data_IF_520443309517
#
_entry.id   IF_520443309517
#
_cell.length_a   1.000
_cell.length_b   1.000
_cell.length_c   1.000
_cell.angle_alpha   90.00
_cell.angle_beta   90.00
_cell.angle_gamma   90.00
#
_symmetry.space_group_name_H-M   'P 1'
#
loop_
_entity.id
_entity.type
_entity.pdbx_description
1 polymer ?
#
# COMPACT_ATOMS: atom_id res chain seq x y z
N UNK A 1 15.01 11.26 9.82
CA UNK A 1 15.83 10.07 10.79
C UNK A 1 15.90 10.33 12.17
N UNK A 2 14.80 10.32 12.78
CA UNK A 2 14.88 10.87 14.07
C UNK A 2 15.45 10.12 15.19
N UNK A 3 15.38 8.82 15.56
CA UNK A 3 16.32 8.24 16.56
C UNK A 3 18.06 7.84 16.16
N UNK A 4 18.53 8.69 15.11
CA UNK A 4 19.83 9.20 14.94
C UNK A 4 20.86 10.14 15.81
N UNK A 5 19.34 11.18 16.00
CA UNK A 5 19.55 11.93 16.82
C UNK A 5 19.59 11.52 18.46
N UNK A 6 19.68 10.53 18.85
CA UNK A 6 19.12 10.14 20.31
C UNK A 6 20.91 8.94 20.22
N UNK A 7 20.49 8.10 19.39
CA UNK A 7 21.11 7.16 19.31
C UNK A 7 22.57 6.87 18.21
N UNK A 8 23.98 7.38 18.00
CA UNK A 8 25.00 7.09 17.11
C UNK A 8 24.98 5.71 16.68
N UNK A 9 24.08 4.74 17.26
CA UNK A 9 24.72 3.46 16.29
C UNK A 9 23.67 3.13 15.13
N UNK A 10 22.53 4.10 14.96
CA UNK A 10 21.75 4.48 14.17
C UNK A 10 22.82 4.80 12.64
N UNK A 11 23.60 5.68 12.74
CA UNK A 11 24.25 6.24 11.86
C UNK A 11 25.93 5.33 11.62
N UNK A 12 26.10 4.53 12.44
CA UNK A 12 27.07 3.75 12.53
C UNK A 12 26.68 2.08 11.80
N UNK A 13 25.86 1.98 11.97
CA UNK A 13 24.91 0.52 11.15
C UNK A 13 24.02 0.37 10.04
N UNK A 14 23.27 1.62 10.17
CA UNK A 14 22.19 1.94 9.10
C UNK A 14 22.54 2.98 8.00
N UNK A 15 23.35 1.95 7.17
CA UNK A 15 24.24 2.81 6.15
C UNK A 15 23.17 3.23 4.47
N UNK A 16 22.20 2.33 4.26
CA UNK A 16 21.13 2.47 3.50
C UNK A 16 19.86 2.58 4.09
N UNK A 17 18.75 3.93 3.35
CA UNK A 17 17.07 3.43 2.87
C UNK A 17 16.89 3.17 2.19
N UNK A 18 16.01 2.07 2.00
CA UNK A 18 14.93 2.51 0.69
C UNK A 18 13.93 2.71 1.31
N UNK A 19 13.08 3.57 0.64
CA UNK A 19 11.59 4.33 0.93
C UNK A 19 11.14 4.31 -0.72
N UNK A 20 9.79 3.95 -0.56
CA UNK A 20 8.68 3.81 -1.19
C UNK A 20 8.33 4.90 -1.48
N UNK A 21 7.56 5.63 -2.57
CA UNK A 21 6.63 6.72 -2.88
C UNK A 21 5.43 5.99 -2.16
N UNK A 22 4.38 6.82 -0.64
CA UNK A 22 3.42 6.55 -0.53
C UNK A 22 2.35 7.60 -0.96
N UNK A 23 0.93 7.32 -1.02
CA UNK A 23 -0.31 8.26 -1.35
C UNK A 23 -1.20 7.92 -0.53
N UNK A 24 -0.58 7.42 0.87
CA UNK A 24 -1.85 7.14 2.10
C UNK A 24 -1.85 5.55 2.14
N UNK A 25 -1.87 4.89 2.72
CA UNK A 25 -2.27 3.40 3.40
C UNK A 25 -3.84 3.37 4.22
N UNK A 26 -4.25 2.46 2.96
CA UNK A 26 -5.55 2.58 3.39
C UNK A 26 -5.71 1.01 4.72
N UNK A 27 -6.70 1.04 5.00
CA UNK A 27 -6.77 0.03 6.26
C UNK A 27 -7.33 -1.16 5.53
N UNK A 28 -6.49 -2.35 6.36
CA UNK A 28 -6.83 -3.52 5.61
C UNK A 28 -8.27 -4.20 4.93
N UNK A 29 -9.14 -3.40 5.49
CA UNK A 29 -10.59 -4.00 5.47
C UNK A 29 -11.16 -3.30 3.81
N UNK A 30 -10.36 -2.36 3.45
CA UNK A 30 -10.57 -2.17 1.83
C UNK A 30 -10.03 -2.91 1.09
N UNK A 31 -9.10 -3.93 1.70
CA UNK A 31 -8.67 -4.88 0.56
C UNK A 31 -9.82 -6.26 0.68
N UNK A 32 -10.21 -6.61 1.59
CA UNK A 32 -11.34 -7.68 2.01
C UNK A 32 -12.60 -7.24 1.72
N UNK A 33 -12.76 -5.63 1.71
CA UNK A 33 -13.99 -5.44 0.56
C UNK A 33 -13.80 -5.96 -0.83
N UNK A 34 -12.59 -5.40 -1.38
CA UNK A 34 -11.98 -5.91 -2.89
C UNK A 34 -12.33 -7.39 -3.24
N UNK A 35 -11.55 -8.13 -2.17
CA UNK A 35 -12.10 -9.52 -2.35
C UNK A 35 -13.67 -10.31 -2.22
N UNK A 36 -14.23 -9.35 -1.38
CA UNK A 36 -15.72 -9.70 -1.10
C UNK A 36 -16.58 -9.54 -2.85
N UNK A 37 -16.35 -8.44 -3.25
CA UNK A 37 -16.32 -8.09 -4.76
C UNK A 37 -16.66 -9.47 -5.67
N UNK A 38 -15.58 -10.20 -5.47
CA UNK A 38 -15.30 -11.49 -6.17
C UNK A 38 -15.98 -12.92 -5.62
N UNK A 39 -16.33 -12.72 -3.88
CA UNK A 39 -16.64 -13.88 -3.10
C UNK A 39 -15.80 -14.67 -2.97
N UNK A 40 -14.70 -13.78 -3.00
CA UNK A 40 -13.17 -14.67 -2.20
C UNK A 40 -13.07 -14.47 -0.59
N UNK A 41 -12.45 -15.30 0.11
CA UNK A 41 -12.05 -15.10 0.94
C UNK A 41 -9.89 -14.75 1.21
N UNK A 42 -9.52 -14.60 2.14
CA UNK A 42 -7.81 -14.17 2.45
C UNK A 42 -7.50 -15.33 2.14
N UNK A 43 -8.10 -16.70 2.37
CA UNK A 43 -7.11 -18.11 2.54
C UNK A 43 -7.21 -18.33 1.22
N UNK A 44 -7.99 -18.28 0.06
CA UNK A 44 -7.60 -18.41 -1.00
C UNK A 44 -6.70 -17.73 -1.98
N UNK A 45 -5.97 -16.36 -1.17
CA UNK A 45 -5.43 -15.40 -1.94
C UNK A 45 -3.68 -15.88 -2.44
N UNK A 46 -3.50 -15.93 -3.54
CA UNK A 46 -2.28 -16.12 -3.90
C UNK A 46 -1.02 -14.42 -3.72
N UNK A 47 -2.11 -13.82 -4.53
CA UNK A 47 -1.13 -12.49 -4.86
C UNK A 47 -2.24 -11.54 -4.49
N UNK A 48 -2.37 -10.72 -3.79
CA UNK A 48 -2.99 -8.95 -4.09
C UNK A 48 -2.02 -7.71 -4.66
N UNK A 49 -2.11 -6.85 -5.62
CA UNK A 49 -1.67 -6.21 -6.20
C UNK A 49 -2.42 -4.79 -6.06
N UNK A 50 -1.88 -4.00 -5.45
CA UNK A 50 -3.11 -2.68 -5.75
C UNK A 50 -2.42 -1.80 -6.90
N UNK A 51 -1.43 -1.77 -7.67
CA UNK A 51 -0.85 -1.23 -8.94
C UNK A 51 -0.17 -2.53 -9.61
N UNK A 52 -0.16 -3.18 -10.02
CA UNK A 52 -0.03 -3.84 -11.38
C UNK A 52 0.64 -3.12 -12.81
N UNK A 53 1.67 -3.74 -13.36
CA UNK A 53 2.59 -3.42 -14.33
C UNK A 53 2.48 -1.91 -14.86
N UNK A 54 2.31 -0.94 -14.28
CA UNK A 54 3.07 0.59 -14.29
C UNK A 54 2.28 1.25 -13.32
N UNK A 55 2.33 2.98 -13.47
CA UNK A 55 1.08 3.83 -12.28
C UNK A 55 0.64 4.18 -13.31
N UNK A 56 -0.41 4.63 -13.27
CA UNK A 56 -1.40 3.76 -12.81
C UNK A 56 -1.18 2.51 -13.33
N UNK A 57 -1.35 1.09 -12.48
CA UNK A 57 -1.67 0.07 -12.60
C UNK A 57 -3.07 -0.64 -12.37
N UNK A 58 -3.14 -1.40 -12.72
CA UNK A 58 -4.57 -2.31 -12.30
C UNK A 58 -4.12 -2.88 -10.90
N UNK A 59 -5.11 -3.19 -10.11
CA UNK A 59 -5.50 -3.54 -9.11
C UNK A 59 -5.50 -5.29 -9.41
N UNK A 60 -4.64 -6.31 -9.03
CA UNK A 60 -4.23 -7.66 -9.55
C UNK A 60 -4.63 -8.65 -8.58
N UNK A 61 -5.58 -9.35 -8.77
CA UNK A 61 -5.99 -10.62 -7.89
C UNK A 61 -5.74 -11.60 -7.85
N UNK A 62 -4.75 -12.51 -7.78
CA UNK A 62 -5.01 -14.21 -7.74
C UNK A 62 -5.03 -15.27 -6.76
N UNK A 63 -6.02 -16.14 -6.99
CA UNK A 63 -6.28 -17.12 -6.34
C UNK A 63 -5.44 -18.52 -5.72
N UNK A 64 -4.85 -19.22 -4.97
CA UNK A 64 -4.09 -20.20 -5.17
C UNK A 64 -4.26 -21.19 -5.93
N UNK A 65 -5.81 -21.36 -6.53
CA UNK A 65 -5.93 -22.53 -7.77
C UNK A 65 -6.09 -21.50 -9.33
N UNK A 66 -5.72 -20.71 -9.16
CA UNK A 66 -5.08 -19.85 -10.78
C UNK A 66 -6.51 -19.10 -11.29
N UNK A 67 -7.41 -18.77 -10.43
CA UNK A 67 -8.14 -17.66 -11.17
C UNK A 67 -7.07 -16.18 -10.95
N UNK A 68 -7.69 -15.54 -11.42
CA UNK A 68 -7.43 -13.89 -11.73
C UNK A 68 -8.39 -12.88 -12.00
N UNK A 69 -8.47 -12.12 -11.27
CA UNK A 69 -9.53 -10.67 -10.98
C UNK A 69 -8.92 -9.48 -11.26
N UNK A 70 -9.48 -8.62 -11.87
CA UNK A 70 -8.80 -7.39 -12.32
C UNK A 70 -9.30 -6.21 -12.02
N UNK A 71 -9.27 -4.97 -11.65
CA UNK A 71 -10.05 -3.71 -11.55
C UNK A 71 -9.67 -2.68 -11.94
N UNK A 72 -9.66 -1.83 -12.84
CA UNK A 72 -8.96 -0.46 -12.94
C UNK A 72 -8.32 0.70 -11.49
N UNK A 73 -7.70 1.65 -11.49
CA UNK A 73 -7.48 2.14 -11.00
C UNK A 73 -8.82 3.10 -10.26
N UNK A 74 -9.27 3.70 -11.53
CA UNK A 74 -10.37 4.75 -11.59
C UNK A 74 -12.03 3.66 -10.54
N UNK A 75 -11.98 2.51 -10.59
CA UNK A 75 -13.01 2.12 -10.05
C UNK A 75 -12.68 1.36 -8.69
N UNK A 76 -11.15 1.19 -8.80
CA UNK A 76 -10.54 1.07 -7.03
C UNK A 76 -10.90 2.65 -6.11
N UNK A 77 -10.42 3.28 -6.81
CA UNK A 77 -10.11 4.87 -6.18
C UNK A 77 -10.79 6.05 -6.38
N UNK A 78 -11.67 5.90 -7.12
CA UNK A 78 -12.87 7.15 -7.66
C UNK A 78 -13.41 7.66 -6.25
N UNK A 79 -14.06 7.11 -5.87
CA UNK A 79 -14.54 7.55 -4.50
C UNK A 79 -14.12 7.90 -2.99
N UNK A 80 -13.41 9.27 -2.72
CA UNK A 80 -12.72 9.35 -1.41
C UNK A 80 -13.23 8.51 -0.12
N UNK A 81 -14.35 8.67 0.01
CA UNK A 81 -15.46 8.68 0.94
C UNK A 81 -14.47 6.96 1.45
N UNK A 82 -14.56 5.87 0.52
CA UNK A 82 -14.55 4.26 0.48
C UNK A 82 -12.56 4.41 0.46
N UNK A 83 -11.70 5.42 0.48
CA UNK A 83 -10.38 5.34 0.38
C UNK A 83 -10.17 4.33 1.90
N UNK A 84 -10.86 4.40 2.94
CA UNK A 84 -10.26 3.93 4.15
C UNK A 84 -8.88 3.81 4.51
N UNK A 85 -8.04 5.52 4.56
CA UNK A 85 -7.04 6.05 4.45
C UNK A 85 -7.10 5.62 5.96
N UNK A 86 -5.99 5.57 6.62
CA UNK A 86 -5.69 5.65 8.16
C UNK A 86 -5.32 7.05 8.86
N UNK A 87 -6.47 7.36 9.97
CA UNK A 87 -6.25 8.89 10.09
C UNK A 87 -4.84 9.69 10.18
N UNK A 88 -3.98 8.73 10.38
CA UNK A 88 -2.51 9.63 10.54
C UNK A 88 -1.75 9.88 9.29
N UNK A 89 -2.45 9.43 7.92
CA UNK A 89 -2.06 9.38 7.22
C UNK A 89 -2.41 10.67 6.08
N UNK A 90 -4.00 10.55 6.65
CA UNK A 90 -4.53 12.32 6.39
C UNK A 90 -3.76 13.52 6.53
N UNK A 91 -3.02 13.04 7.62
CA UNK A 91 -1.93 14.43 7.93
C UNK A 91 -0.25 14.63 7.79
N UNK A 92 -0.10 13.26 6.87
CA UNK A 92 1.13 13.21 6.70
C UNK A 92 1.53 13.84 5.68
N UNK A 93 2.73 15.24 5.31
CA UNK A 93 3.11 15.58 4.46
C UNK A 93 3.90 15.09 3.38
N UNK A 94 4.70 14.24 3.52
CA UNK A 94 5.88 13.63 3.05
C UNK A 94 4.97 12.41 2.01
N UNK A 95 5.07 12.70 0.68
CA UNK A 95 4.80 11.64 -0.08
C UNK A 95 5.28 11.26 -0.78
N UNK A 96 6.73 11.24 -0.68
CA UNK A 96 7.75 10.94 -1.69
C UNK A 96 8.76 10.13 -0.65
N UNK A 97 8.65 10.06 0.70
CA UNK A 97 9.46 9.62 1.85
C UNK A 97 11.18 10.52 1.42
N UNK A 98 10.93 11.85 1.59
CA UNK A 98 12.11 12.84 1.98
C UNK A 98 12.76 12.30 3.17
N UNK A 99 13.93 11.72 2.92
CA UNK A 99 14.95 11.00 4.16
C UNK A 99 16.11 12.27 4.47
N UNK A 100 15.45 13.06 5.11
CA UNK A 100 16.31 14.22 5.90
C UNK A 100 18.25 14.06 6.30
N UNK A 101 18.74 14.52 5.49
CA UNK A 101 20.25 13.95 5.96
C UNK A 101 20.24 14.47 7.21
#
# INVERSE_FOLDING_TARGET
RNLARLDPRVDEHMRYALAFVCGGASDLTKSEQVLQRFGLSEDELALFRYLGHGNPGLNRIETKVGRSFEISYRQLWEDEDKWLIQPRCKLCPDAIRQVPA
#
